data_IF_701131791566
#
_entry.id   IF_701131791566
#
_cell.length_a   1.000
_cell.length_b   1.000
_cell.length_c   1.000
_cell.angle_alpha   90.00
_cell.angle_beta   90.00
_cell.angle_gamma   90.00
#
_symmetry.space_group_name_H-M   'P 1'
#
loop_
_entity.id
_entity.type
_entity.pdbx_description
1 polymer ?
#
# COMPACT_ATOMS: atom_id res chain seq x y z
N UNK A 1 -7.52 -19.47 29.33
CA UNK A 1 -7.44 -19.49 27.70
C UNK A 1 -7.49 -18.53 26.94
N UNK A 2 -7.69 -17.27 27.25
CA UNK A 2 -7.31 -16.43 26.28
C UNK A 2 -6.48 -15.93 24.92
N UNK A 3 -7.26 -15.87 24.18
CA UNK A 3 -6.67 -15.67 22.56
C UNK A 3 -6.27 -14.59 22.60
N UNK A 4 -4.91 -13.89 22.76
CA UNK A 4 -4.66 -12.58 21.91
C UNK A 4 -4.71 -12.36 20.96
N UNK A 5 -5.97 -11.49 20.29
CA UNK A 5 -5.63 -11.08 18.91
C UNK A 5 -4.92 -9.50 18.67
N UNK A 6 -3.57 -9.54 18.18
CA UNK A 6 -2.97 -7.91 18.13
C UNK A 6 -3.29 -7.45 17.07
N UNK A 7 -3.62 -6.07 17.22
CA UNK A 7 -4.06 -4.94 16.18
C UNK A 7 -2.94 -5.05 15.92
N UNK A 8 -2.32 -5.18 14.51
CA UNK A 8 -1.64 -5.10 14.08
C UNK A 8 -1.72 -3.56 12.57
N UNK A 9 -1.02 -1.96 13.10
CA UNK A 9 -1.17 -0.94 11.93
C UNK A 9 -0.16 -0.76 11.17
N UNK A 10 -1.08 -0.78 9.88
CA UNK A 10 -0.03 -0.87 8.44
C UNK A 10 0.51 0.42 8.01
N UNK A 11 1.80 0.70 7.90
CA UNK A 11 2.34 1.90 7.04
C UNK A 11 2.04 1.48 5.81
N UNK A 12 2.02 1.64 5.23
CA UNK A 12 2.61 2.02 3.41
C UNK A 12 3.43 3.10 2.86
N UNK A 13 5.00 3.09 2.51
CA UNK A 13 5.94 3.54 2.34
C UNK A 13 5.88 3.65 0.68
N UNK A 14 5.23 3.99 -0.32
CA UNK A 14 5.54 4.19 -1.35
C UNK A 14 6.30 5.65 -1.84
N UNK A 15 7.95 5.17 -2.29
CA UNK A 15 8.52 6.18 -2.84
C UNK A 15 8.37 6.06 -3.59
N UNK A 16 9.04 7.29 -4.58
CA UNK A 16 9.07 7.99 -6.11
C UNK A 16 8.18 8.10 -7.14
N UNK A 17 7.49 8.78 -7.10
CA UNK A 17 6.92 9.90 -8.58
C UNK A 17 7.85 10.84 -8.42
N UNK A 18 8.78 10.99 -9.80
CA UNK A 18 9.28 12.16 -9.88
C UNK A 18 7.71 12.46 -10.89
N UNK A 19 7.72 13.97 -10.50
CA UNK A 19 6.88 15.32 -11.29
C UNK A 19 7.33 15.26 -13.11
N UNK A 20 6.13 15.24 -13.21
CA UNK A 20 6.64 15.69 -14.97
C UNK A 20 6.05 17.08 -15.36
N UNK A 21 6.66 17.86 -15.23
CA UNK A 21 6.50 19.34 -15.93
C UNK A 21 6.05 18.75 -16.95
N UNK A 22 4.04 19.37 -17.33
CA UNK A 22 3.19 19.69 -17.99
C UNK A 22 2.91 21.26 -18.33
N UNK A 23 2.97 21.82 -19.63
CA UNK A 23 2.92 23.30 -19.83
C UNK A 23 1.69 23.11 -19.86
N UNK A 24 0.81 23.89 -19.39
CA UNK A 24 -0.92 23.87 -19.65
C UNK A 24 -0.73 25.50 -19.09
N UNK A 25 -0.64 26.42 -20.35
CA UNK A 25 -1.16 28.20 -20.38
C UNK A 25 -2.94 27.62 -19.96
N UNK A 26 -3.17 28.61 -18.56
CA UNK A 26 -4.50 29.33 -18.59
C UNK A 26 -4.47 30.71 -18.77
N UNK A 27 -5.61 31.04 -19.80
CA UNK A 27 -5.67 32.63 -19.54
C UNK A 27 -6.38 32.84 -18.46
N UNK A 28 -6.21 34.10 -17.73
CA UNK A 28 -7.37 34.79 -16.75
C UNK A 28 -7.32 36.04 -17.12
N UNK A 29 -8.28 36.30 -17.71
CA UNK A 29 -8.53 38.14 -17.86
C UNK A 29 -9.48 37.79 -16.62
N UNK A 30 -9.35 39.13 -15.97
CA UNK A 30 -10.71 39.58 -14.93
C UNK A 30 -11.10 39.74 -13.93
N UNK A 31 -10.31 39.55 -12.43
CA UNK A 31 -11.46 40.76 -11.62
C UNK A 31 -10.73 41.13 -10.95
N UNK A 32 -11.45 42.88 -10.77
CA UNK A 32 -10.59 43.94 -9.96
C UNK A 32 -10.66 44.04 -8.97
N UNK A 33 -9.47 44.40 -8.32
CA UNK A 33 -9.05 45.00 -7.09
C UNK A 33 -9.76 45.08 -5.62
N UNK A 34 -8.71 44.88 -4.68
CA UNK A 34 -8.42 45.33 -3.64
C UNK A 34 -7.39 44.81 -3.12
N UNK A 35 -6.93 46.50 -2.73
CA UNK A 35 -5.54 47.21 -2.70
C UNK A 35 -4.96 47.09 -1.48
N UNK A 36 -3.93 46.37 -1.33
CA UNK A 36 -3.11 47.03 0.26
C UNK A 36 -1.43 47.25 -0.50
N UNK A 37 -1.45 48.46 -0.05
CA UNK A 37 -0.28 48.95 -0.04
C UNK A 37 1.35 48.62 0.69
N UNK A 38 2.11 48.47 -0.43
CA UNK A 38 3.61 48.06 0.20
C UNK A 38 4.62 48.72 -0.40
N UNK A 39 5.47 49.72 0.07
CA UNK A 39 6.35 50.59 -0.15
C UNK A 39 7.64 49.95 -0.94
N UNK A 40 8.27 50.42 -1.90
CA UNK A 40 9.09 50.25 -3.14
C UNK A 40 10.07 50.63 -2.66
N UNK A 41 11.40 49.91 -2.29
CA UNK A 41 12.57 50.43 -1.68
C UNK A 41 13.24 50.26 -3.57
N UNK A 42 14.07 51.21 -3.82
CA UNK A 42 14.64 51.14 -5.83
C UNK A 42 15.25 50.52 -5.96
N UNK A 43 16.34 49.91 -6.84
CA UNK A 43 16.92 48.88 -7.15
C UNK A 43 18.48 49.51 -7.35
N UNK A 44 19.58 48.97 -6.73
CA UNK A 44 20.89 49.45 -6.82
C UNK A 44 21.70 47.71 -7.98
N UNK A 45 21.99 48.23 -8.71
CA UNK A 45 23.33 47.55 -10.07
C UNK A 45 23.98 47.06 -8.97
N UNK A 46 24.71 45.82 -10.15
CA UNK A 46 25.83 45.84 -10.22
C UNK A 46 26.48 45.29 -11.85
N UNK A 47 27.34 46.05 -11.98
CA UNK A 47 28.45 45.54 -13.25
C UNK A 47 29.26 44.72 -12.95
N UNK A 48 29.40 43.59 -14.00
CA UNK A 48 30.23 42.31 -14.54
C UNK A 48 30.34 42.39 -15.86
N UNK A 49 31.65 41.64 -16.28
CA UNK A 49 32.23 42.32 -18.16
C UNK A 49 31.58 40.79 -18.98
N UNK A 50 31.21 41.33 -19.88
CA UNK A 50 31.32 39.97 -21.31
C UNK A 50 32.62 39.38 -21.91
N UNK A 51 32.34 38.17 -22.14
CA UNK A 51 33.10 37.31 -22.77
C UNK A 51 33.14 35.92 -22.75
N UNK A 52 32.64 34.91 -23.45
CA UNK A 52 32.45 35.07 -25.32
C UNK A 52 31.64 33.26 -25.13
N UNK A 53 31.25 33.24 -26.15
CA UNK A 53 30.00 32.16 -27.00
C UNK A 53 31.06 31.56 -27.91
N UNK A 54 31.34 30.00 -28.08
CA UNK A 54 31.42 29.05 -29.00
C UNK A 54 30.87 28.42 -29.23
N UNK A 55 30.90 29.16 -31.16
CA UNK A 55 29.97 28.38 -31.81
C UNK A 55 29.92 27.00 -32.36
N UNK A 56 28.93 26.57 -32.34
CA UNK A 56 28.87 24.99 -32.59
C UNK A 56 28.41 24.86 -34.19
N UNK A 57 29.15 24.58 -35.08
CA UNK A 57 28.75 24.09 -36.43
C UNK A 57 28.15 23.12 -36.79
N UNK A 58 26.79 23.47 -37.45
CA UNK A 58 25.65 22.71 -38.11
C UNK A 58 26.33 21.69 -39.51
N UNK A 59 26.41 20.57 -39.43
CA UNK A 59 26.64 20.27 -40.65
C UNK A 59 24.80 19.74 -41.52
N UNK A 60 25.62 19.98 -42.12
CA UNK A 60 24.28 20.12 -43.67
C UNK A 60 24.29 19.16 -44.29
N UNK A 61 23.58 18.31 -44.13
CA UNK A 61 22.75 16.70 -45.17
C UNK A 61 22.07 17.18 -46.34
N UNK A 62 22.70 16.80 -47.40
CA UNK A 62 22.36 17.13 -48.80
C UNK A 62 22.13 15.87 -49.40
N UNK A 63 20.89 15.63 -50.22
CA UNK A 63 20.19 14.48 -50.11
C UNK A 63 20.42 13.64 -51.24
N UNK A 64 20.47 12.34 -51.60
CA UNK A 64 20.58 11.89 -52.99
C UNK A 64 20.16 10.35 -52.69
N UNK A 65 18.96 10.28 -53.88
CA UNK A 65 18.14 8.86 -54.36
C UNK A 65 18.89 8.04 -54.92
N UNK A 66 18.45 6.88 -55.04
CA UNK A 66 18.52 5.38 -55.46
C UNK A 66 19.87 5.16 -56.03
N UNK A 67 20.15 3.96 -55.99
CA UNK A 67 20.36 2.65 -57.05
C UNK A 67 19.89 1.38 -56.35
N UNK A 68 19.07 0.37 -57.15
CA UNK A 68 18.66 -0.77 -56.81
C UNK A 68 19.45 -1.91 -57.31
N UNK A 69 19.55 -2.97 -57.29
CA UNK A 69 20.25 -4.02 -57.49
C UNK A 69 21.53 -5.33 -57.23
N UNK A 70 20.99 -5.55 -56.47
CA UNK A 70 21.77 -7.27 -56.85
C UNK A 70 23.05 -7.43 -55.10
N UNK A 71 22.83 -8.08 -54.78
CA UNK A 71 23.55 -9.50 -54.37
C UNK A 71 22.68 -10.40 -53.37
N UNK A 72 22.26 -11.27 -53.76
CA UNK A 72 21.51 -12.43 -53.15
C UNK A 72 23.19 -13.43 -53.63
N UNK A 73 23.72 -13.62 -51.74
CA UNK A 73 24.55 -14.69 -51.60
C UNK A 73 25.07 -14.24 -49.93
N UNK A 74 24.95 -15.02 -49.49
CA UNK A 74 25.08 -15.13 -47.54
C UNK A 74 24.51 -15.38 -46.58
N UNK A 75 22.81 -15.82 -46.76
CA UNK A 75 22.16 -16.11 -45.88
C UNK A 75 22.09 -18.12 -45.96
N UNK A 76 23.19 -18.64 -45.53
CA UNK A 76 23.00 -20.02 -44.80
C UNK A 76 24.38 -21.03 -44.29
N UNK A 77 24.51 -20.26 -43.22
CA UNK A 77 25.68 -21.13 -42.29
C UNK A 77 25.62 -19.74 -40.78
N UNK A 78 24.71 -19.14 -40.00
CA UNK A 78 24.32 -18.90 -39.01
C UNK A 78 23.37 -18.61 -37.78
N UNK A 79 22.84 -19.94 -37.99
CA UNK A 79 21.21 -20.22 -37.18
C UNK A 79 21.89 -21.74 -36.68
N UNK A 80 22.60 -21.77 -35.48
CA UNK A 80 22.31 -23.03 -34.46
C UNK A 80 23.54 -21.98 -33.43
N UNK A 81 23.08 -21.13 -32.88
CA UNK A 81 23.55 -21.09 -31.23
C UNK A 81 22.55 -19.90 -30.42
N UNK A 82 21.40 -21.15 -29.65
CA UNK A 82 20.35 -20.77 -28.77
C UNK A 82 21.58 -19.08 -27.40
N UNK A 83 20.79 -18.25 -28.21
CA UNK A 83 21.58 -17.39 -26.55
C UNK A 83 21.47 -18.37 -25.46
N UNK A 84 22.42 -18.93 -24.64
CA UNK A 84 22.33 -18.89 -23.39
C UNK A 84 22.02 -17.95 -22.88
N UNK A 85 20.96 -17.45 -22.64
CA UNK A 85 20.55 -16.48 -21.87
C UNK A 85 20.72 -16.99 -20.45
N UNK A 86 21.89 -16.11 -19.78
CA UNK A 86 22.34 -16.23 -18.26
C UNK A 86 20.76 -15.36 -18.04
N UNK A 87 20.24 -16.39 -17.59
CA UNK A 87 19.51 -16.01 -16.46
C UNK A 87 20.22 -15.94 -15.16
N UNK A 88 20.46 -14.31 -14.78
CA UNK A 88 21.25 -14.26 -14.02
C UNK A 88 20.27 -14.64 -12.85
N UNK A 89 20.49 -15.78 -12.60
CA UNK A 89 19.74 -16.48 -11.08
C UNK A 89 20.90 -15.70 -10.17
N UNK A 90 20.62 -14.71 -9.70
CA UNK A 90 21.05 -14.12 -8.20
C UNK A 90 20.59 -15.40 -7.27
N UNK A 91 21.63 -16.58 -7.27
CA UNK A 91 21.18 -17.84 -6.73
C UNK A 91 22.41 -17.51 -5.43
N UNK A 92 22.75 -16.73 -5.33
CA UNK A 92 23.69 -16.19 -4.34
C UNK A 92 23.01 -15.34 -2.97
N UNK A 93 22.33 -14.66 -3.47
CA UNK A 93 21.52 -13.46 -2.85
C UNK A 93 20.06 -13.71 -2.08
N UNK A 94 19.47 -14.85 -2.38
CA UNK A 94 18.47 -15.27 -1.31
C UNK A 94 19.07 -15.75 0.14
N UNK A 95 18.45 -15.27 0.44
CA UNK A 95 18.15 -15.87 2.27
C UNK A 95 17.26 -17.04 2.24
N UNK A 96 15.82 -17.00 1.50
CA UNK A 96 14.92 -17.98 1.91
C UNK A 96 14.22 -17.67 0.34
N UNK A 97 13.86 -18.73 -0.51
CA UNK A 97 13.07 -18.38 -1.19
C UNK A 97 11.80 -19.47 -1.16
N UNK A 98 11.21 -19.72 -2.56
CA UNK A 98 9.59 -21.08 -2.52
C UNK A 98 8.98 -19.87 -3.13
N UNK A 99 7.78 -20.96 -3.53
CA UNK A 99 6.41 -21.16 -4.42
C UNK A 99 4.96 -20.98 -3.37
N UNK A 100 4.51 -20.27 -4.32
CA UNK A 100 3.04 -19.96 -3.38
C UNK A 100 2.39 -20.48 -4.54
N UNK A 101 0.80 -21.75 -4.17
CA UNK A 101 0.35 -22.22 -4.69
C UNK A 101 -0.87 -22.54 -4.33
N UNK A 102 -2.34 -22.87 -5.01
CA UNK A 102 -3.45 -23.22 -4.33
C UNK A 102 -3.98 -24.22 -5.27
N UNK A 103 -4.86 -24.85 -5.14
CA UNK A 103 -5.58 -26.19 -6.01
C UNK A 103 -6.40 -24.99 -6.50
N UNK A 104 -6.95 -24.36 -6.75
CA UNK A 104 -7.52 -23.61 -7.26
C UNK A 104 -6.84 -23.01 -8.35
N UNK A 105 -6.01 -22.39 -8.17
CA UNK A 105 -5.42 -21.06 -9.29
C UNK A 105 -4.09 -22.16 -9.47
N UNK A 106 -3.49 -23.15 -9.31
CA UNK A 106 -2.27 -23.33 -9.40
C UNK A 106 -1.18 -22.32 -8.93
N UNK A 107 -0.46 -21.71 -9.16
CA UNK A 107 1.08 -21.37 -8.56
C UNK A 107 0.56 -19.43 -8.87
N UNK A 108 0.78 -18.70 -7.66
CA UNK A 108 -0.36 -17.81 -7.25
C UNK A 108 0.89 -16.71 -7.35
N UNK A 109 0.64 -15.68 -8.24
CA UNK A 109 1.01 -14.02 -8.34
C UNK A 109 0.30 -13.46 -7.44
N UNK A 110 1.05 -12.57 -7.29
CA UNK A 110 0.44 -11.75 -5.84
C UNK A 110 0.40 -11.59 -4.78
N UNK A 111 1.05 -12.97 -4.18
CA UNK A 111 0.68 -12.91 -2.59
C UNK A 111 1.75 -12.15 -1.78
N UNK A 112 1.55 -11.63 -0.78
CA UNK A 112 2.53 -11.26 0.18
C UNK A 112 2.63 -11.95 0.71
N UNK A 113 3.91 -13.07 1.21
CA UNK A 113 4.66 -13.45 2.28
C UNK A 113 5.49 -12.87 3.43
N UNK A 114 4.81 -12.90 4.15
CA UNK A 114 5.79 -12.12 5.47
C UNK A 114 6.87 -13.22 5.99
N UNK A 115 7.75 -13.18 6.64
CA UNK A 115 8.37 -13.29 7.35
C UNK A 115 8.86 -13.23 8.61
N UNK A 116 8.57 -13.60 9.81
CA UNK A 116 8.27 -12.89 11.02
C UNK A 116 9.61 -13.99 12.22
N UNK A 117 10.49 -13.24 12.71
CA UNK A 117 11.45 -14.19 13.75
C UNK A 117 10.71 -13.92 15.13
N UNK A 118 10.62 -15.20 15.54
CA UNK A 118 9.68 -15.18 16.92
C UNK A 118 10.55 -14.42 17.99
N UNK A 119 10.05 -13.38 18.64
CA UNK A 119 10.40 -12.50 19.61
C UNK A 119 11.06 -11.23 18.93
N UNK A 120 11.14 -11.15 17.77
CA UNK A 120 11.67 -9.78 16.86
C UNK A 120 10.49 -9.06 16.61
N UNK A 121 10.79 -7.90 16.92
CA UNK A 121 10.30 -6.51 16.30
C UNK A 121 9.88 -6.23 14.93
N UNK A 122 10.60 -7.21 14.17
CA UNK A 122 11.02 -7.10 12.50
C UNK A 122 10.58 -7.87 12.16
N UNK A 123 9.83 -7.47 10.73
CA UNK A 123 9.34 -8.25 10.25
C UNK A 123 9.24 -8.01 8.16
N UNK A 124 9.13 -8.96 7.18
CA UNK A 124 9.88 -8.42 6.06
C UNK A 124 8.82 -9.31 5.53
N UNK A 125 8.21 -8.76 4.67
CA UNK A 125 7.73 -8.95 3.74
C UNK A 125 7.70 -8.59 1.78
N UNK A 126 7.52 -10.26 0.99
CA UNK A 126 7.62 -9.93 -0.38
C UNK A 126 6.70 -10.19 -1.09
N UNK A 127 6.76 -9.99 -2.33
CA UNK A 127 5.20 -10.39 -3.07
C UNK A 127 5.87 -11.77 -4.24
N UNK A 128 5.10 -12.22 -4.24
CA UNK A 128 5.36 -13.22 -5.49
C UNK A 128 5.10 -13.08 -6.97
N UNK A 129 6.24 -13.31 -7.60
CA UNK A 129 6.05 -13.41 -8.96
C UNK A 129 5.12 -13.81 -9.87
N UNK A 130 5.28 -14.00 -11.20
CA UNK A 130 4.21 -14.20 -12.14
C UNK A 130 4.00 -16.07 -12.64
N UNK A 131 5.10 -16.71 -11.58
CA UNK A 131 5.10 -18.06 -11.74
C UNK A 131 4.97 -18.55 -10.21
N UNK A 132 4.66 -17.30 -9.36
CA UNK A 132 4.22 -17.82 -8.17
C UNK A 132 5.62 -17.84 -6.95
N UNK A 133 6.21 -17.83 -7.32
CA UNK A 133 7.79 -17.41 -6.59
C UNK A 133 8.25 -16.60 -5.73
N UNK A 134 8.08 -16.70 -4.53
CA UNK A 134 9.02 -15.00 -3.75
C UNK A 134 10.12 -15.55 -3.23
N UNK A 135 11.22 -14.22 -3.40
CA UNK A 135 12.57 -14.24 -2.48
C UNK A 135 13.10 -13.28 -1.89
N UNK A 136 13.03 -13.62 -0.52
CA UNK A 136 14.04 -12.76 -0.08
C UNK A 136 14.62 -12.58 0.54
N UNK A 137 15.37 -11.36 0.07
CA UNK A 137 17.36 -11.24 0.00
C UNK A 137 17.83 -11.28 1.45
N UNK A 138 19.11 -12.01 0.91
CA UNK A 138 20.20 -11.97 1.99
C UNK A 138 20.33 -10.77 3.22
N UNK A 139 20.28 -9.74 2.83
CA UNK A 139 20.72 -8.31 3.62
C UNK A 139 19.03 -8.03 4.40
N UNK A 140 18.40 -8.82 4.30
CA UNK A 140 16.94 -8.46 4.97
C UNK A 140 16.46 -9.44 5.58
N UNK A 141 17.28 -10.64 5.63
CA UNK A 141 16.87 -12.21 6.80
C UNK A 141 18.41 -12.49 7.36
N UNK A 142 18.18 -12.24 8.64
CA UNK A 142 19.23 -12.67 9.61
C UNK A 142 19.21 -14.42 9.91
N UNK A 143 20.02 -15.05 10.08
CA UNK A 143 20.01 -16.58 10.26
C UNK A 143 19.14 -16.57 11.58
N UNK A 144 17.87 -17.72 11.41
CA UNK A 144 17.16 -18.00 12.69
C UNK A 144 15.61 -18.92 11.80
N UNK A 145 15.26 -18.94 12.45
CA UNK A 145 13.94 -19.56 12.18
C UNK A 145 12.63 -18.68 12.10
N UNK A 146 12.01 -18.40 11.01
CA UNK A 146 11.13 -17.55 10.75
C UNK A 146 9.83 -18.68 10.73
N UNK A 147 8.65 -18.13 11.30
CA UNK A 147 7.43 -18.24 10.60
C UNK A 147 7.08 -17.74 9.75
N UNK A 148 6.41 -18.32 8.54
CA UNK A 148 6.04 -17.92 7.66
C UNK A 148 4.30 -17.53 7.41
N UNK A 149 3.64 -16.36 7.01
CA UNK A 149 2.27 -15.78 6.86
C UNK A 149 2.30 -15.67 5.64
N UNK A 150 1.11 -15.01 5.08
CA UNK A 150 0.74 -14.75 3.78
C UNK A 150 -0.34 -13.45 3.87
N UNK A 151 -0.37 -13.12 2.99
CA UNK A 151 -1.73 -11.91 2.65
C UNK A 151 -2.22 -12.13 0.94
N UNK A 152 -3.33 -12.84 0.58
CA UNK A 152 -3.76 -13.00 -0.28
C UNK A 152 -5.76 -13.02 -0.17
N UNK A 153 -6.38 -12.26 -0.53
CA UNK A 153 -7.76 -12.00 -0.34
C UNK A 153 -8.26 -13.38 -1.14
N UNK A 154 -9.54 -13.95 -0.27
CA UNK A 154 -9.92 -14.98 -0.88
C UNK A 154 -9.18 -16.62 -0.12
N UNK A 155 -8.21 -16.10 0.17
CA UNK A 155 -7.51 -17.62 0.54
C UNK A 155 -6.60 -17.53 1.94
N UNK A 156 -6.48 -18.76 2.62
CA UNK A 156 -6.13 -19.09 3.66
C UNK A 156 -4.66 -19.89 3.15
N UNK A 157 -3.53 -19.52 4.14
CA UNK A 157 -2.37 -20.74 4.90
C UNK A 157 -3.05 -22.34 5.18
N UNK A 158 -2.95 -23.08 3.94
CA UNK A 158 -3.19 -24.31 4.14
C UNK A 158 -2.87 -24.68 5.54
N UNK A 159 -1.49 -24.62 6.17
CA UNK A 159 -1.05 -25.17 7.47
C UNK A 159 -0.13 -24.34 7.70
N UNK A 160 0.39 -24.24 8.68
CA UNK A 160 1.87 -22.99 9.37
C UNK A 160 2.74 -23.63 8.70
N UNK A 161 3.83 -22.84 8.26
CA UNK A 161 4.99 -22.44 7.65
C UNK A 161 6.29 -21.80 8.06
N UNK A 162 7.24 -22.79 8.23
CA UNK A 162 8.39 -22.05 8.95
C UNK A 162 9.53 -22.16 7.87
N UNK A 163 10.55 -21.78 7.90
CA UNK A 163 12.03 -21.64 7.10
C UNK A 163 12.91 -21.30 8.35
N UNK A 164 14.04 -22.05 7.79
CA UNK A 164 15.33 -22.27 8.70
C UNK A 164 15.87 -21.28 8.09
N UNK A 165 16.55 -20.14 8.02
CA UNK A 165 17.47 -19.68 7.17
C UNK A 165 18.91 -19.66 8.06
N UNK A 166 19.59 -20.45 6.93
CA UNK A 166 21.30 -20.79 7.33
C UNK A 166 22.16 -19.26 6.78
N UNK A 167 23.90 -19.25 6.99
CA UNK A 167 24.17 -18.47 6.51
C UNK A 167 25.09 -19.46 5.33
N UNK A 168 25.27 -18.10 3.82
CA UNK A 168 25.44 -18.99 2.83
C UNK A 168 24.73 -20.13 1.92
N UNK A 169 23.82 -20.49 2.62
CA UNK A 169 22.70 -21.06 1.83
C UNK A 169 21.30 -20.32 1.92
N UNK A 170 20.49 -20.46 0.51
CA UNK A 170 19.24 -19.81 1.28
C UNK A 170 18.35 -21.32 1.23
N UNK A 171 17.36 -20.54 1.81
CA UNK A 171 16.81 -21.85 2.40
C UNK A 171 15.09 -21.80 1.80
N UNK A 172 14.26 -22.85 1.42
CA UNK A 172 13.81 -23.10 0.63
C UNK A 172 12.02 -23.25 1.65
N UNK A 173 10.89 -22.86 1.07
CA UNK A 173 9.57 -23.38 1.79
C UNK A 173 8.45 -22.70 1.00
N UNK A 174 7.89 -24.30 0.36
CA UNK A 174 6.98 -24.08 -0.77
C UNK A 174 5.73 -23.85 0.23
N UNK A 175 4.74 -23.01 -0.16
CA UNK A 175 3.25 -22.32 0.50
C UNK A 175 2.00 -23.06 0.16
N UNK A 176 0.95 -23.63 0.56
CA UNK A 176 -0.51 -24.15 -0.18
C UNK A 176 -0.72 -22.93 0.46
N UNK A 177 -1.66 -22.90 -0.37
CA UNK A 177 -3.06 -22.20 0.01
C UNK A 177 -4.59 -23.05 -0.43
N UNK A 178 -5.29 -22.17 0.85
CA UNK A 178 -6.87 -22.86 0.53
C UNK A 178 -7.83 -21.58 0.22
N UNK A 179 -8.87 -21.99 -0.15
CA UNK A 179 -10.02 -20.57 -0.04
C UNK A 179 -10.71 -20.76 1.02
N UNK A 180 -10.15 -19.21 1.43
CA UNK A 180 -11.31 -18.85 3.20
C UNK A 180 -12.39 -19.39 3.10
N UNK A 181 -12.63 -19.55 4.74
CA UNK A 181 -13.95 -19.88 4.75
C UNK A 181 -14.71 -18.22 5.88
N UNK A 182 -13.66 -16.85 5.25
CA UNK A 182 -14.13 -16.00 6.14
C UNK A 182 -13.56 -14.74 5.26
N UNK A 183 -14.15 -14.43 4.55
CA UNK A 183 -13.75 -13.38 3.00
C UNK A 183 -14.06 -11.89 3.94
N UNK A 184 -14.94 -11.79 4.65
CA UNK A 184 -15.59 -10.70 5.39
C UNK A 184 -13.97 -10.17 6.14
N UNK A 185 -13.15 -11.23 6.88
CA UNK A 185 -12.15 -10.76 7.98
C UNK A 185 -10.80 -10.37 7.06
N UNK A 186 -11.17 -10.48 5.92
CA UNK A 186 -9.94 -10.36 5.17
C UNK A 186 -10.08 -9.44 3.70
N UNK A 187 -11.20 -8.19 4.35
CA UNK A 187 -11.62 -7.15 3.30
C UNK A 187 -11.10 -5.34 3.84
N UNK A 188 -10.13 -4.97 3.11
CA UNK A 188 -10.10 -3.67 3.42
C UNK A 188 -10.94 -2.50 3.28
N UNK A 189 -10.67 -1.10 3.84
CA UNK A 189 -11.87 -0.09 4.00
C UNK A 189 -12.65 -0.43 2.94
N UNK A 190 -11.64 -0.06 1.16
CA UNK A 190 -11.88 0.32 -0.16
C UNK A 190 -12.99 -1.03 -0.34
N UNK A 191 -12.69 -2.29 0.12
CA UNK A 191 -13.38 -3.46 -0.77
C UNK A 191 -14.46 -3.38 0.24
N UNK A 192 -14.90 -3.28 1.22
CA UNK A 192 -15.87 -2.91 2.15
C UNK A 192 -16.93 -1.87 1.28
N UNK A 193 -16.45 -0.70 1.11
CA UNK A 193 -16.79 0.48 0.46
C UNK A 193 -17.49 0.25 -1.12
N UNK A 194 -16.80 -0.60 -1.93
CA UNK A 194 -17.39 -1.33 -3.14
C UNK A 194 -18.36 -2.79 -3.04
N UNK A 195 -18.60 -3.11 -1.87
CA UNK A 195 -19.66 -4.09 -1.58
C UNK A 195 -21.06 -3.37 -0.88
N UNK A 196 -20.49 -2.53 0.00
CA UNK A 196 -21.72 -2.09 0.23
C UNK A 196 -22.94 -1.61 -0.38
N UNK A 197 -24.30 -1.52 -0.27
CA UNK A 197 -25.05 -1.25 -0.96
C UNK A 197 -25.49 0.36 -0.46
N UNK A 198 -26.23 0.63 -1.34
CA UNK A 198 -26.22 2.24 -0.74
C UNK A 198 -25.73 3.94 -2.04
N UNK A 199 -26.66 4.63 -1.92
CA UNK A 199 -26.40 6.04 -2.60
C UNK A 199 -25.34 6.12 -2.75
N UNK A 200 -24.24 7.43 -3.60
CA UNK A 200 -23.13 7.79 -3.23
C UNK A 200 -23.26 9.01 -1.86
N UNK A 201 -24.33 9.38 -1.79
CA UNK A 201 -24.37 10.70 -0.42
C UNK A 201 -24.50 9.71 0.87
N UNK A 202 -25.42 8.43 0.79
CA UNK A 202 -24.97 7.28 2.27
C UNK A 202 -23.59 6.94 2.01
N UNK A 203 -22.71 6.36 1.31
CA UNK A 203 -21.61 6.38 1.27
C UNK A 203 -20.51 7.34 1.42
N UNK A 204 -20.88 8.28 1.08
CA UNK A 204 -19.65 9.55 1.73
C UNK A 204 -19.46 9.78 3.13
N UNK A 205 -20.88 9.61 3.73
CA UNK A 205 -20.68 9.32 5.34
C UNK A 205 -19.54 8.38 6.01
N UNK A 206 -19.81 7.59 5.42
CA UNK A 206 -18.60 6.66 5.63
C UNK A 206 -16.88 6.58 5.37
N UNK A 207 -16.46 7.47 5.35
CA UNK A 207 -15.61 8.14 4.44
C UNK A 207 -14.70 8.91 6.06
N UNK A 208 -15.85 9.24 6.56
CA UNK A 208 -15.89 10.04 7.90
C UNK A 208 -15.22 8.65 9.03
N UNK A 209 -15.47 7.70 8.97
CA UNK A 209 -15.96 6.37 9.82
C UNK A 209 -14.96 6.11 9.83
N UNK A 210 -13.73 5.82 8.82
CA UNK A 210 -12.63 5.36 8.81
C UNK A 210 -11.49 5.45 9.34
N UNK A 211 -11.29 6.70 9.67
CA UNK A 211 -10.22 7.71 10.45
C UNK A 211 -9.56 6.52 11.79
N UNK A 212 -10.63 5.91 12.46
CA UNK A 212 -10.03 5.58 13.68
C UNK A 212 -10.53 4.13 14.08
N UNK A 213 -10.82 3.37 12.76
CA UNK A 213 -11.09 1.40 12.83
C UNK A 213 -11.56 1.61 11.42
N UNK A 214 -11.48 0.26 11.25
CA UNK A 214 -11.98 -0.26 9.72
C UNK A 214 -13.46 -0.26 9.68
N UNK A 215 -14.04 -0.84 8.93
CA UNK A 215 -15.23 -0.59 8.33
C UNK A 215 -16.13 -2.16 8.92
N UNK A 216 -15.20 -2.45 8.67
CA UNK A 216 -15.28 -4.74 9.39
C UNK A 216 -16.26 -4.10 10.89
N UNK A 217 -15.82 -3.39 11.27
CA UNK A 217 -16.30 -3.10 13.05
C UNK A 217 -18.01 -3.16 12.80
N UNK A 218 -18.34 -1.94 11.79
CA UNK A 218 -19.86 -1.08 11.60
C UNK A 218 -20.32 -2.35 10.92
N UNK A 219 -20.11 -3.07 9.86
CA UNK A 219 -20.61 -3.90 9.35
C UNK A 219 -21.01 -5.33 10.11
N UNK A 220 -20.16 -5.51 10.90
CA UNK A 220 -20.36 -6.27 11.87
C UNK A 220 -21.25 -6.63 13.27
N UNK A 221 -21.70 -5.14 13.35
CA UNK A 221 -22.32 -4.76 14.34
C UNK A 221 -23.86 -5.11 13.99
N UNK A 222 -24.19 -5.70 15.36
CA UNK A 222 -25.82 -5.62 15.77
C UNK A 222 -26.69 -4.57 16.22
N UNK A 223 -25.90 -3.34 16.20
CA UNK A 223 -26.59 -2.18 16.52
C UNK A 223 -27.74 -1.76 15.20
N UNK A 224 -29.43 -1.39 15.87
CA UNK A 224 -29.88 -0.99 15.02
C UNK A 224 -30.25 0.72 14.90
N UNK A 225 -31.13 1.11 14.53
CA UNK A 225 -30.69 2.70 14.07
C UNK A 225 -31.10 3.13 15.50
N UNK A 226 -31.31 3.11 17.03
CA UNK A 226 -31.60 3.73 17.69
C UNK A 226 -30.32 3.79 18.54
N UNK A 227 -29.87 2.58 18.64
CA UNK A 227 -28.39 2.46 19.30
C UNK A 227 -27.31 2.92 18.57
N UNK A 228 -27.37 2.63 17.05
CA UNK A 228 -26.18 3.53 16.44
C UNK A 228 -26.61 5.35 16.63
N UNK A 229 -27.20 5.73 16.30
CA UNK A 229 -27.18 7.15 16.92
C UNK A 229 -26.71 7.72 18.54
N UNK A 230 -26.66 6.61 19.55
CA UNK A 230 -26.18 7.03 20.71
C UNK A 230 -24.16 6.42 20.11
N UNK A 231 -24.58 5.58 19.37
CA UNK A 231 -22.76 4.48 19.46
C UNK A 231 -22.10 5.37 18.83
N UNK A 232 -22.01 6.33 17.66
CA UNK A 232 -21.86 7.38 16.72
C UNK A 232 -21.47 8.62 17.41
N UNK A 233 -22.13 9.16 18.44
CA UNK A 233 -22.22 10.57 18.97
C UNK A 233 -21.00 9.92 20.09
N UNK A 234 -20.96 8.49 20.62
CA UNK A 234 -19.88 8.34 21.60
C UNK A 234 -19.08 8.63 21.03
N UNK A 235 -18.70 7.79 20.05
CA UNK A 235 -17.64 7.56 18.97
C UNK A 235 -16.98 8.86 18.38
N UNK A 236 -18.19 9.70 18.08
CA UNK A 236 -17.12 11.28 17.98
C UNK A 236 -16.65 12.30 19.23
N UNK A 237 -16.92 11.37 20.14
CA UNK A 237 -16.53 12.27 21.61
C UNK A 237 -14.81 11.76 21.91
N UNK A 238 -14.36 11.02 21.04
CA UNK A 238 -12.89 10.52 21.31
C UNK A 238 -12.06 11.04 20.12
N UNK A 239 -10.72 11.42 20.40
CA UNK A 239 -9.82 11.56 19.79
C UNK A 239 -9.07 9.91 18.77
N UNK A 240 -8.89 10.64 17.18
CA UNK A 240 -8.60 9.69 16.28
C UNK A 240 -7.49 8.51 17.38
N UNK A 241 -6.38 8.92 17.57
CA UNK A 241 -5.60 8.03 18.69
C UNK A 241 -6.12 7.49 20.01
N UNK A 242 -7.25 7.58 20.62
CA UNK A 242 -8.16 7.02 21.63
C UNK A 242 -8.26 5.47 21.14
N UNK A 243 -7.34 4.70 22.45
CA UNK A 243 -7.42 3.30 22.41
C UNK A 243 -8.08 2.69 23.71
N UNK A 244 -8.70 1.50 23.42
CA UNK A 244 -9.31 1.09 24.48
C UNK A 244 -8.61 1.07 26.36
N UNK A 245 -7.46 1.38 26.15
CA UNK A 245 -6.37 1.23 27.39
C UNK A 245 -6.24 2.27 27.40
N UNK A 246 -6.27 3.28 26.73
CA UNK A 246 -5.65 4.93 27.47
C UNK A 246 -6.99 5.73 26.56
N UNK A 247 -7.95 5.78 27.03
CA UNK A 247 -9.08 6.89 26.31
C UNK A 247 -9.03 8.09 26.63
N UNK A 248 -9.11 8.87 24.97
CA UNK A 248 -9.04 10.14 25.10
C UNK A 248 -10.00 10.61 24.88
N UNK A 249 -10.72 11.10 25.77
CA UNK A 249 -12.10 11.74 25.36
C UNK A 249 -11.82 13.81 24.79
N UNK A 250 -12.34 14.11 23.78
CA UNK A 250 -12.34 15.15 23.33
C UNK A 250 -12.60 16.09 24.32
N UNK A 251 -12.40 17.30 24.55
CA UNK A 251 -11.99 18.44 25.44
C UNK A 251 -13.30 19.23 25.29
N UNK A 252 -13.95 19.56 23.48
CA UNK A 252 -14.65 20.27 23.16
C UNK A 252 -15.97 18.70 23.40
N UNK A 253 -16.87 18.40 23.97
CA UNK A 253 -17.82 17.96 24.44
C UNK A 253 -18.66 18.14 23.04
N UNK A 254 -18.98 19.36 22.46
CA UNK A 254 -19.90 19.48 21.84
C UNK A 254 -19.52 19.11 20.14
N UNK A 255 -18.54 18.58 19.90
CA UNK A 255 -18.11 17.81 18.92
C UNK A 255 -18.41 16.56 18.64
N UNK A 256 -19.09 15.89 19.59
CA UNK A 256 -19.81 14.39 20.06
C UNK A 256 -21.25 14.60 19.10
N UNK A 257 -21.45 15.27 18.67
CA UNK A 257 -22.98 16.19 18.41
C UNK A 257 -23.99 15.70 19.46
N UNK A 258 -25.33 15.16 18.73
CA UNK A 258 -26.42 14.82 19.58
C UNK A 258 -26.81 13.31 19.04
N UNK A 259 -27.78 12.61 19.69
CA UNK A 259 -27.64 11.49 18.45
C UNK A 259 -28.70 11.31 17.44
N UNK A 260 -30.08 12.61 17.30
CA UNK A 260 -30.70 12.89 16.23
C UNK A 260 -30.04 13.29 15.24
N UNK A 261 -28.96 13.83 15.41
CA UNK A 261 -27.95 14.59 14.24
C UNK A 261 -27.48 13.39 13.61
N UNK A 262 -27.61 12.06 14.22
CA UNK A 262 -27.07 11.00 13.35
C UNK A 262 -27.71 9.91 12.93
N UNK A 263 -29.20 10.14 13.02
CA UNK A 263 -30.33 9.54 12.52
C UNK A 263 -30.34 9.08 11.38
N UNK A 264 -29.86 9.72 9.88
CA UNK A 264 -30.15 9.58 9.08
C UNK A 264 -28.99 8.31 8.58
N UNK A 265 -27.34 8.75 8.82
CA UNK A 265 -26.22 7.44 8.97
C UNK A 265 -26.87 6.43 9.98
N UNK A 266 -27.52 6.32 10.73
CA UNK A 266 -27.75 5.28 11.53
C UNK A 266 -29.02 4.59 11.07
N UNK A 267 -29.98 5.02 10.89
CA UNK A 267 -30.67 4.46 9.50
C UNK A 267 -30.27 3.75 8.51
N UNK A 268 -29.23 4.37 7.74
CA UNK A 268 -28.26 3.52 6.83
C UNK A 268 -27.41 2.67 7.33
N UNK A 269 -26.66 2.88 8.05
CA UNK A 269 -25.99 1.77 8.92
C UNK A 269 -26.46 0.56 9.24
N UNK A 270 -27.81 0.51 10.00
CA UNK A 270 -28.86 -0.42 10.26
C UNK A 270 -28.87 -1.12 9.40
N UNK A 271 -29.10 -0.97 7.66
CA UNK A 271 -29.50 -1.44 6.51
C UNK A 271 -28.07 -2.41 6.00
N UNK A 272 -27.06 -1.82 6.37
CA UNK A 272 -25.70 -2.78 6.13
C UNK A 272 -25.23 -3.56 7.06
N UNK A 273 -25.25 -3.75 8.41
CA UNK A 273 -25.31 -4.16 9.65
C UNK A 273 -25.74 -5.57 9.41
N UNK A 274 -25.70 -6.47 10.75
CA UNK A 274 -26.29 -7.59 11.50
C UNK A 274 -27.39 -7.26 11.77
N UNK A 275 -28.20 -6.53 11.94
CA UNK A 275 -29.02 -6.04 13.53
C UNK A 275 -30.13 -6.61 12.87
N UNK A 276 -30.39 -7.23 11.82
CA UNK A 276 -31.76 -7.96 11.16
C UNK A 276 -31.35 -9.11 10.41
N UNK A 277 -30.29 -9.45 10.15
CA UNK A 277 -29.97 -10.67 9.28
C UNK A 277 -28.84 -11.14 9.84
N UNK A 278 -28.27 -12.42 10.18
CA UNK A 278 -27.39 -13.13 10.31
C UNK A 278 -26.05 -13.43 9.56
N UNK A 279 -26.31 -12.93 8.26
CA UNK A 279 -25.54 -12.60 7.32
C UNK A 279 -25.93 -11.58 6.68
N UNK A 280 -24.67 -10.89 5.78
CA UNK A 280 -24.85 -9.97 4.72
C UNK A 280 -25.67 -10.34 3.56
N UNK A 281 -26.85 -9.62 2.85
CA UNK A 281 -28.04 -10.26 1.75
C UNK A 281 -27.29 -9.73 0.69
N UNK A 282 -25.63 -9.01 0.81
CA UNK A 282 -24.96 -8.50 -0.59
C UNK A 282 -23.63 -9.09 -1.03
N UNK A 283 -23.18 -9.20 -2.58
CA UNK A 283 -21.97 -9.67 -2.46
C UNK A 283 -20.51 -8.76 -1.81
N UNK A 284 -19.88 -9.79 -1.42
CA UNK A 284 -18.42 -9.21 -1.39
C UNK A 284 -17.23 -8.55 -2.14
N UNK A 285 -17.18 -7.81 -2.34
CA UNK A 285 -16.26 -7.81 -4.05
C UNK A 285 -14.69 -7.21 -3.24
N UNK A 286 -13.82 -7.81 -3.98
CA UNK A 286 -12.50 -8.05 -4.14
C UNK A 286 -11.82 -7.24 -4.43
N UNK A 287 -10.46 -6.68 -4.30
CA UNK A 287 -9.31 -5.49 -5.03
C UNK A 287 -8.12 -7.03 -5.91
N UNK A 288 -8.71 -7.14 -7.13
CA UNK A 288 -7.32 -7.52 -7.64
C UNK A 288 -5.86 -7.67 -7.06
N UNK A 289 -5.04 -8.78 -7.13
CA UNK A 289 -3.71 -8.69 -6.33
C UNK A 289 -2.70 -8.34 -6.97
N UNK A 290 -1.87 -7.92 -6.53
CA UNK A 290 -0.70 -6.90 -7.40
C UNK A 290 -0.04 -7.65 -8.29
N UNK A 291 0.11 -7.64 -9.90
CA UNK A 291 1.00 -7.86 -10.58
C UNK A 291 1.94 -7.47 -11.42
N UNK A 292 2.95 -8.43 -12.04
CA UNK A 292 4.10 -7.55 -12.93
C UNK A 292 4.98 -6.54 -11.73
N UNK A 293 5.14 -5.27 -12.92
CA UNK A 293 6.11 -4.50 -11.46
C UNK A 293 5.81 -4.66 -10.35
N UNK A 294 4.65 -4.30 -9.63
CA UNK A 294 4.09 -4.30 -8.44
C UNK A 294 4.22 -5.13 -7.50
N UNK A 295 4.70 -6.50 -7.65
CA UNK A 295 5.23 -7.32 -6.81
C UNK A 295 6.55 -7.76 -6.48
N UNK A 296 7.75 -6.53 -7.00
CA UNK A 296 9.00 -6.53 -7.04
C UNK A 296 9.20 -5.75 -5.48
N UNK A 297 8.11 -5.14 -4.71
CA UNK A 297 8.22 -4.40 -3.24
C UNK A 297 8.72 -5.17 -2.42
N UNK A 298 9.73 -4.64 -1.50
CA UNK A 298 9.85 -5.85 -0.47
C UNK A 298 10.01 -4.18 0.43
N UNK A 299 8.70 -4.86 1.55
CA UNK A 299 8.51 -4.19 2.93
C UNK A 299 9.02 -4.44 4.40
N UNK A 300 9.35 -3.38 4.89
CA UNK A 300 10.05 -3.46 6.47
C UNK A 300 9.10 -3.21 6.99
N UNK A 301 8.08 -4.38 8.60
CA UNK A 301 7.58 -3.62 9.22
C UNK A 301 8.44 -3.92 10.46
N UNK A 302 8.49 -2.54 11.60
CA UNK A 302 8.73 -2.64 12.88
C UNK A 302 7.55 -2.61 13.82
N UNK A 303 7.42 -3.91 14.73
CA UNK A 303 6.74 -3.65 15.85
C UNK A 303 6.40 -2.66 16.97
N UNK A 304 5.43 -1.50 17.17
CA UNK A 304 6.26 -0.36 18.15
C UNK A 304 5.61 -1.52 19.45
N UNK A 305 6.56 -1.43 20.04
CA UNK A 305 6.41 -2.25 21.20
C UNK A 305 5.83 -1.96 22.44
N UNK A 306 5.66 -0.10 22.58
CA UNK A 306 4.38 0.26 23.45
C UNK A 306 3.38 -0.02 23.26
N UNK A 307 2.17 -0.55 23.84
CA UNK A 307 1.24 -0.82 23.22
C UNK A 307 -0.23 0.35 23.47
N UNK A 308 0.63 1.50 24.14
CA UNK A 308 0.06 2.97 23.86
C UNK A 308 0.58 4.25 22.99
N UNK A 309 1.97 3.74 22.36
CA UNK A 309 2.03 4.40 21.16
C UNK A 309 1.27 5.05 19.65
N UNK A 310 1.57 5.93 19.84
CA UNK A 310 0.97 6.81 18.83
C UNK A 310 1.40 6.99 17.68
N UNK A 311 2.29 6.13 16.75
CA UNK A 311 3.13 6.79 15.77
C UNK A 311 2.18 8.03 15.16
N UNK A 312 3.16 8.89 14.44
CA UNK A 312 1.98 10.07 13.34
C UNK A 312 3.44 10.43 12.58
N UNK A 313 4.34 10.76 12.58
CA UNK A 313 5.60 11.65 11.81
C UNK A 313 6.61 10.52 11.50
N UNK A 314 6.86 10.31 10.49
CA UNK A 314 8.32 9.00 9.96
C UNK A 314 9.21 9.86 8.92
N UNK A 315 10.26 10.29 9.68
CA UNK A 315 11.39 10.12 9.17
C UNK A 315 12.63 9.51 8.94
N UNK A 316 13.22 9.18 7.68
CA UNK A 316 14.18 8.15 7.58
C UNK A 316 15.56 9.07 7.14
N UNK A 317 16.91 9.01 8.48
CA UNK A 317 17.89 9.73 8.28
C UNK A 317 18.89 8.63 6.51
N UNK A 318 19.70 9.60 6.62
CA UNK A 318 21.13 9.09 5.88
C UNK A 318 21.69 7.76 5.69
N UNK A 319 21.76 7.59 7.00
CA UNK A 319 21.94 5.69 7.67
C UNK A 319 20.89 4.67 7.79
N UNK A 320 19.65 5.38 7.68
CA UNK A 320 18.73 4.34 6.97
C UNK A 320 17.85 4.19 8.28
N UNK A 321 17.87 4.60 8.95
CA UNK A 321 17.51 4.85 10.24
C UNK A 321 16.09 5.38 10.23
N UNK A 322 14.91 4.59 11.58
CA UNK A 322 13.80 5.15 11.15
C UNK A 322 13.18 5.84 12.07
N UNK A 323 13.05 7.15 11.90
CA UNK A 323 12.75 8.09 13.26
C UNK A 323 11.20 8.25 13.24
N UNK A 324 10.53 8.59 14.12
CA UNK A 324 9.25 8.87 14.54
C UNK A 324 8.21 9.66 15.78
N UNK A 325 7.73 10.77 15.51
CA UNK A 325 6.94 11.30 16.74
C UNK A 325 5.97 10.18 17.19
N UNK A 326 5.97 10.43 18.25
CA UNK A 326 4.75 9.57 19.39
C UNK A 326 4.25 10.30 19.94
N UNK A 327 2.93 10.54 19.81
CA UNK A 327 1.97 11.28 20.79
C UNK A 327 1.53 10.78 22.00
N UNK A 328 2.35 9.31 22.65
CA UNK A 328 2.50 8.71 24.15
C UNK A 328 1.97 7.51 23.97
#
# INVERSE_FOLDING_TARGET
MACRTGLRFRLDLIGAMRRRDGDRKADSENRRKEACDHDEIPPSTPAGPKCGRIPHSFHRENPMRAKLMLTLAAIAAAMVFPPLGNAVRAEGDAALTGVVSSEAEGKMEGVVVTAHRPGAIVQVSVTTDAEGRYSFPRDRLQPGVYALSIRAVGYDIDSPAKAAVANGKAATADIKLKTTKNLAGQLTNAEWMMSIPGTEEQKAGLLNCVGCHTLERVVRSTHDSDEWTHVISRMLGYGAVSQPIKPQPMLDRSRAGTPEQYRKLADYLATINLSAVDHWPYELKTLPRPKGRDTRAIVTQYDVVRPTSEPHDVLVDKEGKVWYTDFG
#
